data_IF_991309754472
#
_entry.id   IF_991309754472
#
_cell.length_a   1.000
_cell.length_b   1.000
_cell.length_c   1.000
_cell.angle_alpha   90.00
_cell.angle_beta   90.00
_cell.angle_gamma   90.00
#
_symmetry.space_group_name_H-M   'P 1'
#
loop_
_entity.id
_entity.type
_entity.pdbx_description
1 polymer ?
#
# COMPACT_ATOMS: atom_id res chain seq x y z
N UNK A 1 5.54 -25.62 24.97
CA UNK A 1 4.25 -25.27 25.51
C UNK A 1 3.42 -24.80 24.22
N UNK A 2 2.42 -24.30 24.57
CA UNK A 2 1.55 -23.80 23.28
C UNK A 2 1.13 -22.27 23.91
N UNK A 3 1.51 -21.51 22.97
CA UNK A 3 0.83 -20.03 23.89
C UNK A 3 -0.44 -19.74 24.32
N UNK A 4 -0.08 -18.96 25.58
CA UNK A 4 -1.43 -18.70 26.16
C UNK A 4 -2.47 -17.83 25.38
N UNK A 5 -3.84 -18.27 25.26
CA UNK A 5 -4.66 -17.08 24.62
C UNK A 5 -4.47 -15.84 25.11
N UNK A 6 -4.77 -14.89 24.29
CA UNK A 6 -5.20 -13.77 24.89
C UNK A 6 -6.04 -13.53 25.29
N UNK A 7 -6.42 -12.45 26.53
CA UNK A 7 -7.47 -12.45 27.59
C UNK A 7 -8.61 -11.91 26.22
N UNK A 8 -9.87 -12.43 26.31
CA UNK A 8 -10.46 -11.54 25.31
C UNK A 8 -10.97 -10.24 25.69
N UNK A 9 -10.87 -9.32 24.82
CA UNK A 9 -11.30 -7.93 25.21
C UNK A 9 -12.29 -7.83 25.78
N UNK A 10 -12.95 -7.21 26.96
CA UNK A 10 -14.43 -7.76 26.85
C UNK A 10 -15.48 -6.28 26.01
N UNK A 11 -16.50 -6.79 26.37
CA UNK A 11 -18.08 -6.04 24.82
C UNK A 11 -17.78 -4.65 25.10
N UNK A 12 -17.39 -3.86 23.53
CA UNK A 12 -17.01 -2.54 23.65
C UNK A 12 -17.78 -1.60 24.77
N UNK A 13 -17.22 -0.62 25.26
CA UNK A 13 -18.33 0.36 25.62
C UNK A 13 -19.49 0.74 24.64
N UNK A 14 -20.47 0.91 25.34
CA UNK A 14 -21.17 1.65 24.28
C UNK A 14 -21.55 2.82 23.47
N UNK A 15 -21.20 2.51 22.14
CA UNK A 15 -21.54 4.31 21.17
C UNK A 15 -20.33 3.96 20.60
N UNK A 16 -19.07 3.18 20.95
CA UNK A 16 -17.68 2.58 20.12
C UNK A 16 -17.70 1.95 19.21
N UNK A 17 -17.28 2.23 17.63
CA UNK A 17 -17.58 0.91 16.85
C UNK A 17 -15.99 -0.10 17.15
N UNK A 18 -16.20 -1.39 17.26
CA UNK A 18 -15.05 -1.91 17.72
C UNK A 18 -14.31 -2.14 16.02
N UNK A 19 -14.95 -1.64 15.12
CA UNK A 19 -14.32 -1.71 13.89
C UNK A 19 -13.09 -0.74 13.42
N UNK A 20 -13.73 0.44 14.21
CA UNK A 20 -13.23 1.81 14.00
C UNK A 20 -12.10 2.35 15.04
N UNK A 21 -10.90 2.60 14.99
CA UNK A 21 -9.86 3.20 15.95
C UNK A 21 -10.50 4.49 16.73
N UNK A 22 -10.06 5.47 17.92
CA UNK A 22 -10.57 6.32 18.27
C UNK A 22 -9.93 7.57 17.13
N UNK A 23 -10.64 8.62 17.16
CA UNK A 23 -10.46 9.76 15.77
C UNK A 23 -9.23 10.70 16.38
N UNK A 24 -8.20 10.88 15.55
CA UNK A 24 -6.38 11.17 16.49
C UNK A 24 -7.21 12.64 15.95
N UNK A 25 -6.31 13.15 16.63
CA UNK A 25 -6.03 14.67 16.79
C UNK A 25 -4.53 15.48 15.91
N UNK A 26 -4.00 14.25 15.42
CA UNK A 26 -2.07 15.15 14.96
C UNK A 26 -2.22 14.34 13.78
N UNK A 27 -1.56 14.39 12.65
CA UNK A 27 -1.09 13.62 11.27
C UNK A 27 -0.68 12.46 11.33
N UNK A 28 -1.00 11.59 11.04
CA UNK A 28 -0.10 10.19 11.08
C UNK A 28 1.23 10.36 10.37
N UNK A 29 1.59 11.36 9.20
CA UNK A 29 2.84 11.40 8.42
C UNK A 29 3.44 12.86 9.37
N UNK A 30 3.22 13.81 9.83
CA UNK A 30 3.96 15.18 10.18
C UNK A 30 4.03 14.97 11.46
N UNK A 31 3.05 14.34 12.27
CA UNK A 31 2.71 14.74 13.42
C UNK A 31 1.82 16.07 13.81
N UNK A 32 1.57 16.94 13.15
CA UNK A 32 1.27 18.09 13.24
C UNK A 32 -0.67 18.30 13.37
N UNK A 33 -1.07 19.31 14.67
CA UNK A 33 -2.09 19.27 14.96
C UNK A 33 -3.14 19.80 13.82
N UNK A 34 -2.11 20.69 13.29
CA UNK A 34 -3.42 21.51 12.25
C UNK A 34 -4.27 20.92 11.05
N UNK A 35 -5.07 20.24 11.42
CA UNK A 35 -5.83 19.23 10.89
C UNK A 35 -7.02 19.80 9.96
N UNK A 36 -7.50 19.95 9.35
CA UNK A 36 -8.96 20.04 8.41
C UNK A 36 -9.85 18.96 8.03
N UNK A 37 -11.27 19.06 8.27
CA UNK A 37 -11.95 18.02 7.86
C UNK A 37 -12.27 18.49 6.37
N UNK A 38 -11.72 17.36 5.23
CA UNK A 38 -12.29 17.54 3.72
C UNK A 38 -13.53 17.16 3.43
N UNK A 39 -13.55 15.81 3.72
CA UNK A 39 -15.20 14.90 3.61
C UNK A 39 -15.56 14.77 5.03
N UNK A 40 -16.83 15.00 4.72
CA UNK A 40 -17.81 13.68 6.28
C UNK A 40 -18.97 13.54 5.25
N UNK A 41 -18.99 12.03 5.28
CA UNK A 41 -20.34 11.50 4.38
C UNK A 41 -20.99 9.98 5.33
N UNK A 42 -21.85 9.87 5.64
CA UNK A 42 -22.53 8.66 6.14
C UNK A 42 -21.70 7.63 4.91
N UNK A 43 -21.35 6.39 5.88
CA UNK A 43 -20.46 5.43 5.20
C UNK A 43 -22.16 4.83 3.96
N UNK A 44 -21.75 3.92 3.13
CA UNK A 44 -23.47 4.15 2.26
C UNK A 44 -23.79 2.57 2.63
N UNK A 45 -24.99 1.81 2.24
CA UNK A 45 -25.92 1.44 3.11
C UNK A 45 -25.29 -0.22 2.55
N UNK A 46 -24.31 -0.64 2.48
CA UNK A 46 -23.91 -2.22 2.37
C UNK A 46 -22.52 -1.98 3.43
N UNK A 47 -22.29 -1.15 4.22
CA UNK A 47 -21.02 -0.93 5.14
C UNK A 47 -21.69 -0.68 6.65
N UNK A 48 -21.20 -1.06 7.80
CA UNK A 48 -21.41 -0.55 8.51
C UNK A 48 -22.04 0.74 8.98
N UNK A 49 -23.16 1.10 9.73
CA UNK A 49 -23.77 2.10 9.99
C UNK A 49 -22.43 3.14 10.94
N UNK A 50 -22.02 4.01 10.24
CA UNK A 50 -21.59 5.31 10.49
C UNK A 50 -20.97 6.50 9.80
N UNK A 51 -20.28 7.00 9.73
CA UNK A 51 -19.97 8.64 9.47
C UNK A 51 -18.07 8.35 8.82
N UNK A 52 -18.18 8.21 7.62
CA UNK A 52 -16.76 8.41 6.70
C UNK A 52 -16.21 10.08 7.19
N UNK A 53 -14.90 9.98 7.57
CA UNK A 53 -14.37 11.26 7.45
C UNK A 53 -12.98 11.08 7.07
N UNK A 54 -12.76 12.63 6.60
CA UNK A 54 -11.42 12.44 5.75
C UNK A 54 -10.59 13.93 6.43
N UNK A 55 -9.54 13.97 6.85
CA UNK A 55 -9.08 14.89 7.54
C UNK A 55 -7.92 14.93 6.69
N UNK A 56 -7.20 16.59 6.64
CA UNK A 56 -5.85 16.66 5.58
C UNK A 56 -5.15 17.43 6.56
N UNK A 57 -3.94 17.11 5.99
CA UNK A 57 -2.96 17.80 6.84
C UNK A 57 -2.64 19.05 6.50
N UNK A 58 -2.76 20.26 7.47
CA UNK A 58 -2.53 21.83 6.27
C UNK A 58 -0.75 21.71 6.30
N UNK A 59 -0.54 21.54 7.20
CA UNK A 59 1.54 21.25 6.77
C UNK A 59 1.90 20.32 5.70
N UNK A 60 1.67 19.31 5.75
CA UNK A 60 2.06 18.69 5.06
C UNK A 60 1.02 17.99 4.13
N UNK A 61 -0.33 18.51 3.62
CA UNK A 61 -0.60 18.19 2.85
C UNK A 61 -1.66 16.65 2.60
N UNK A 62 -0.97 15.65 3.91
CA UNK A 62 -1.32 14.39 3.86
C UNK A 62 -2.99 14.15 4.19
N UNK A 63 -3.56 13.25 3.36
CA UNK A 63 -4.76 13.48 3.45
C UNK A 63 -5.02 12.08 4.01
N UNK A 64 -6.55 11.75 5.14
CA UNK A 64 -6.07 10.53 5.68
C UNK A 64 -7.93 10.20 6.16
N UNK A 65 -8.03 8.69 6.33
CA UNK A 65 -9.25 8.90 7.04
C UNK A 65 -9.29 9.01 8.53
N UNK A 66 -10.07 9.59 9.25
CA UNK A 66 -10.13 9.62 10.63
C UNK A 66 -11.62 9.62 11.05
N UNK A 67 -11.48 8.66 11.89
CA UNK A 67 -10.96 7.30 12.52
C UNK A 67 -10.99 6.43 11.41
N UNK A 68 -9.50 5.63 11.08
CA UNK A 68 -9.22 4.73 10.77
C UNK A 68 -10.30 3.38 10.93
N UNK A 69 -10.54 2.66 10.26
CA UNK A 69 -10.34 1.24 10.67
C UNK A 69 -9.52 0.08 11.48
N UNK A 70 -9.59 -0.17 12.48
CA UNK A 70 -8.45 -1.23 13.07
C UNK A 70 -8.31 -2.66 12.15
N UNK A 71 -7.28 -3.24 12.69
CA UNK A 71 -6.93 -4.19 11.89
C UNK A 71 -8.32 -5.27 11.50
N UNK A 72 -9.29 -5.56 12.50
CA UNK A 72 -9.93 -6.39 12.01
C UNK A 72 -11.34 -5.65 11.37
N UNK A 73 -11.53 -4.42 11.14
CA UNK A 73 -12.01 -3.93 10.53
C UNK A 73 -11.45 -3.69 9.25
N UNK A 74 -10.29 -3.94 8.88
CA UNK A 74 -9.51 -3.68 7.55
C UNK A 74 -9.73 -4.97 6.85
N UNK A 75 -9.35 -6.14 7.86
CA UNK A 75 -9.99 -7.54 7.26
C UNK A 75 -11.35 -7.61 6.74
N UNK A 76 -11.95 -7.51 7.70
CA UNK A 76 -13.71 -7.09 7.30
C UNK A 76 -14.02 -6.54 5.74
N UNK A 77 -13.28 -5.61 5.98
CA UNK A 77 -13.55 -4.93 4.41
C UNK A 77 -12.67 -5.41 3.22
N UNK A 78 -11.44 -6.44 3.33
CA UNK A 78 -10.85 -7.33 2.30
C UNK A 78 -11.61 -8.40 1.96
N UNK A 79 -12.43 -9.02 3.18
CA UNK A 79 -13.37 -9.89 2.45
C UNK A 79 -14.24 -9.73 2.12
N UNK A 80 -15.03 -8.77 2.57
CA UNK A 80 -16.19 -8.28 1.83
C UNK A 80 -16.28 -7.73 0.70
N UNK A 81 -15.32 -7.33 -0.39
CA UNK A 81 -14.76 -7.39 -2.13
C UNK A 81 -14.66 -8.55 -2.54
N UNK A 82 -16.17 -9.08 -3.17
CA UNK A 82 -16.43 -9.72 -4.16
C UNK A 82 -15.53 -8.88 -5.39
N UNK A 83 -14.44 -9.22 -6.26
CA UNK A 83 -13.63 -8.75 -7.10
C UNK A 83 -13.42 -10.19 -7.92
N UNK A 84 -14.43 -11.14 -7.88
CA UNK A 84 -14.40 -12.12 -8.65
C UNK A 84 -14.95 -11.44 -10.15
N UNK A 85 -14.53 -12.32 -11.53
CA UNK A 85 -14.99 -13.07 -12.32
C UNK A 85 -15.24 -12.15 -13.96
N UNK A 86 -15.43 -11.12 -13.88
CA UNK A 86 -15.58 -10.73 -15.37
C UNK A 86 -14.91 -9.82 -15.91
N UNK A 87 -13.47 -9.03 -15.15
CA UNK A 87 -12.50 -8.31 -15.80
C UNK A 87 -11.98 -8.52 -17.03
N UNK A 88 -11.97 -9.90 -17.32
CA UNK A 88 -10.82 -10.74 -18.19
C UNK A 88 -11.33 -10.60 -19.73
N UNK A 89 -12.13 -10.54 -19.50
CA UNK A 89 -13.08 -10.52 -21.54
C UNK A 89 -13.21 -9.12 -22.13
N UNK A 90 -13.32 -7.98 -20.86
CA UNK A 90 -14.04 -6.78 -20.80
C UNK A 90 -13.15 -5.84 -21.82
N UNK A 91 -13.23 -4.70 -22.05
CA UNK A 91 -12.33 -3.21 -22.23
C UNK A 91 -11.86 -2.94 -21.42
N UNK A 92 -12.02 -3.32 -19.56
CA UNK A 92 -11.64 -2.41 -18.47
C UNK A 92 -10.77 -3.47 -18.04
N UNK A 93 -10.24 -4.86 -18.07
CA UNK A 93 -9.82 -5.78 -18.29
C UNK A 93 -8.40 -5.79 -19.12
N UNK A 94 -8.49 -5.25 -20.69
CA UNK A 94 -7.65 -5.27 -21.88
C UNK A 94 -6.92 -4.17 -21.69
N UNK A 95 -7.33 -2.83 -20.65
CA UNK A 95 -6.63 -1.49 -20.18
C UNK A 95 -5.97 -1.86 -19.11
N UNK A 96 -5.97 -2.72 -18.16
CA UNK A 96 -5.49 -2.66 -16.95
C UNK A 96 -4.30 -3.94 -17.19
N UNK A 97 -4.57 -5.12 -17.70
CA UNK A 97 -2.96 -5.77 -18.83
C UNK A 97 -2.33 -4.71 -19.26
N UNK A 98 -3.03 -3.91 -20.02
CA UNK A 98 -1.91 -3.09 -20.71
C UNK A 98 -0.92 -2.17 -19.73
N UNK A 99 -1.56 -1.89 -18.65
CA UNK A 99 -1.62 -0.65 -17.64
C UNK A 99 -0.04 -1.50 -17.05
N UNK A 100 -0.34 -2.96 -16.34
CA UNK A 100 0.40 -3.46 -16.01
C UNK A 100 2.11 -3.91 -16.86
N UNK A 101 1.53 -4.22 -18.53
CA UNK A 101 2.59 -4.47 -18.95
C UNK A 101 3.28 -3.42 -18.94
N UNK A 102 3.27 -2.16 -19.20
CA UNK A 102 3.79 -0.89 -19.27
C UNK A 102 4.33 -0.54 -18.20
N UNK A 103 4.10 -0.72 -16.64
CA UNK A 103 4.89 -0.76 -15.89
C UNK A 103 5.76 -1.49 -15.39
N UNK A 104 5.91 -3.08 -16.01
CA UNK A 104 7.02 -3.97 -16.02
C UNK A 104 7.47 -3.20 -17.11
N UNK A 105 6.71 -3.25 -18.17
CA UNK A 105 8.19 -2.42 -19.08
C UNK A 105 8.82 -1.41 -18.34
N UNK A 106 8.61 -0.56 -17.30
CA UNK A 106 9.37 0.43 -16.87
C UNK A 106 10.49 0.27 -15.93
N UNK A 107 10.86 -0.99 -16.01
CA UNK A 107 11.87 -1.86 -15.09
C UNK A 107 12.98 -2.08 -15.96
N UNK A 108 12.86 -2.34 -17.46
CA UNK A 108 13.84 -3.01 -18.28
C UNK A 108 14.84 -1.97 -17.79
N UNK A 109 14.74 -0.62 -18.23
CA UNK A 109 16.08 0.13 -18.10
C UNK A 109 16.91 0.09 -17.17
N UNK A 110 16.53 -0.37 -15.70
CA UNK A 110 17.29 -0.48 -14.00
C UNK A 110 17.56 -2.20 -14.40
N UNK A 111 16.68 -3.01 -14.49
CA UNK A 111 17.15 -4.13 -14.01
C UNK A 111 16.30 -5.26 -14.74
N UNK A 112 17.08 -6.56 -15.31
CA UNK A 112 16.70 -7.92 -15.33
C UNK A 112 16.02 -8.51 -14.33
N UNK A 113 15.90 -8.71 -13.60
CA UNK A 113 14.96 -9.47 -12.37
C UNK A 113 15.07 -10.67 -12.73
N UNK A 114 15.96 -11.85 -12.04
CA UNK A 114 15.25 -12.74 -11.27
C UNK A 114 14.03 -13.33 -10.51
N UNK A 115 14.11 -12.54 -9.33
CA UNK A 115 12.93 -12.27 -8.86
C UNK A 115 12.57 -11.35 -8.39
N UNK A 116 10.97 -11.36 -8.42
CA UNK A 116 10.32 -10.64 -8.10
C UNK A 116 9.01 -10.79 -7.29
N UNK A 117 8.55 -10.14 -5.93
CA UNK A 117 7.88 -10.00 -5.05
C UNK A 117 6.33 -9.02 -5.30
N UNK A 118 5.04 -8.93 -5.48
CA UNK A 118 4.09 -8.37 -5.86
C UNK A 118 3.65 -8.26 -4.43
N UNK A 119 3.35 -7.05 -3.93
CA UNK A 119 2.74 -6.69 -2.50
C UNK A 119 1.03 -6.51 -2.34
N UNK A 120 0.20 -6.79 -2.04
CA UNK A 120 -1.13 -7.12 -2.15
C UNK A 120 -1.84 -7.20 -3.74
N UNK A 121 -0.85 -8.34 -4.07
CA UNK A 121 -0.67 -9.14 -5.71
C UNK A 121 -2.47 -9.47 -5.48
N UNK A 122 -2.96 -9.94 -4.89
CA UNK A 122 -4.81 -10.39 -4.62
C UNK A 122 -4.64 -11.45 -5.86
N UNK A 123 -5.32 -11.37 -6.72
CA UNK A 123 -5.36 -12.42 -8.32
C UNK A 123 -4.48 -12.61 -8.91
N UNK A 124 -3.29 -11.99 -8.37
CA UNK A 124 -1.69 -11.62 -9.25
C UNK A 124 -1.85 -11.71 -10.43
N UNK A 125 -2.55 -10.40 -10.92
CA UNK A 125 -3.09 -9.95 -12.48
C UNK A 125 -1.85 -8.79 -12.54
N UNK A 126 -1.08 -8.77 -12.13
CA UNK A 126 0.04 -8.34 -12.58
C UNK A 126 1.15 -9.05 -12.64
N UNK A 127 1.82 -9.81 -12.09
CA UNK A 127 2.36 -10.72 -12.58
C UNK A 127 2.27 -11.35 -13.69
N UNK A 128 1.37 -11.98 -13.62
CA UNK A 128 0.28 -12.36 -15.22
C UNK A 128 1.01 -12.04 -16.38
N UNK A 129 1.13 -10.73 -15.80
CA UNK A 129 0.89 -9.46 -17.42
C UNK A 129 2.14 -9.40 -17.57
N UNK A 130 3.05 -8.76 -15.63
CA UNK A 130 4.83 -8.94 -15.74
C UNK A 130 5.40 -9.80 -16.76
N UNK A 131 5.29 -11.07 -16.89
CA UNK A 131 5.95 -12.21 -17.00
C UNK A 131 5.72 -12.66 -18.82
N UNK A 132 4.90 -11.35 -19.43
CA UNK A 132 5.18 -11.46 -20.66
C UNK A 132 5.96 -10.41 -21.19
N UNK A 133 6.77 -9.76 -19.99
CA UNK A 133 8.08 -8.41 -20.46
C UNK A 133 9.00 -9.05 -20.06
N UNK A 134 9.11 -9.94 -18.65
CA UNK A 134 10.05 -10.60 -17.91
C UNK A 134 9.72 -11.96 -17.87
N UNK A 135 10.35 -12.54 -19.42
CA UNK A 135 9.85 -14.17 -18.85
C UNK A 135 10.79 -15.20 -18.24
N UNK A 136 11.41 -14.60 -17.71
CA UNK A 136 12.47 -15.55 -16.86
C UNK A 136 12.60 -15.17 -15.44
N UNK A 137 11.42 -14.12 -14.88
CA UNK A 137 11.35 -13.92 -14.06
C UNK A 137 10.72 -14.65 -13.02
N UNK A 138 11.14 -15.21 -11.87
CA UNK A 138 9.78 -16.22 -10.59
C UNK A 138 9.12 -15.08 -9.74
N UNK A 139 7.92 -14.88 -10.29
CA UNK A 139 7.10 -14.10 -9.91
C UNK A 139 6.78 -14.65 -8.33
N UNK A 140 5.99 -14.05 -7.20
CA UNK A 140 6.03 -14.08 -5.82
C UNK A 140 5.03 -13.07 -5.52
N UNK A 141 3.83 -13.61 -5.16
CA UNK A 141 2.73 -12.74 -4.37
C UNK A 141 2.65 -12.95 -3.06
N UNK A 142 2.47 -11.67 -1.89
CA UNK A 142 2.25 -10.89 -0.51
C UNK A 142 0.62 -10.99 -0.59
N UNK A 143 -0.52 -11.42 0.04
CA UNK A 143 -1.46 -10.58 0.44
C UNK A 143 -2.52 -11.27 1.55
N UNK A 144 -3.10 -10.30 2.33
CA UNK A 144 -3.62 -10.63 3.93
C UNK A 144 -5.19 -11.85 3.13
N UNK A 145 -5.50 -12.04 2.15
CA UNK A 145 -6.40 -12.53 2.06
C UNK A 145 -6.24 -13.72 0.81
N UNK A 146 -7.09 -14.75 1.04
CA UNK A 146 -7.03 -16.30 0.22
C UNK A 146 -6.64 -16.29 -1.24
N UNK A 147 -7.39 -15.03 -1.83
CA UNK A 147 -6.69 -14.75 -3.30
C UNK A 147 -4.89 -14.92 -3.89
N UNK A 148 -4.09 -14.91 -2.81
CA UNK A 148 -2.66 -15.37 -3.21
C UNK A 148 -2.79 -16.41 -3.47
N UNK A 149 -3.50 -17.53 -2.73
CA UNK A 149 -3.18 -19.10 -3.13
C UNK A 149 -4.22 -19.33 -3.96
N UNK A 150 -4.94 -18.20 -4.81
CA UNK A 150 -6.01 -18.94 -5.67
C UNK A 150 -5.17 -18.55 -6.79
N UNK A 151 -4.42 -17.19 -6.88
CA UNK A 151 -3.26 -17.14 -7.62
C UNK A 151 -2.09 -17.77 -8.07
N UNK A 152 -1.92 -18.58 -7.25
CA UNK A 152 -0.95 -19.46 -7.28
C UNK A 152 -1.21 -20.85 -7.98
N UNK A 153 -2.63 -21.33 -7.25
CA UNK A 153 -3.47 -22.61 -8.00
C UNK A 153 -3.45 -21.61 -9.31
N UNK A 154 -3.69 -20.52 -10.03
CA UNK A 154 -3.57 -20.15 -11.15
C UNK A 154 -2.50 -20.26 -12.16
N UNK A 155 -1.48 -20.90 -11.37
CA UNK A 155 0.09 -20.09 -12.37
C UNK A 155 0.24 -18.91 -12.51
N UNK A 156 -0.35 -18.01 -11.89
CA UNK A 156 -0.21 -16.91 -12.08
C UNK A 156 1.31 -16.21 -11.59
N UNK A 157 1.25 -16.69 -10.00
CA UNK A 157 2.79 -16.72 -9.15
C UNK A 157 3.21 -18.15 -9.05
N UNK A 158 4.43 -17.85 -8.61
CA UNK A 158 5.10 -19.13 -7.99
C UNK A 158 4.94 -19.28 -6.47
N UNK A 159 5.32 -18.48 -5.70
CA UNK A 159 5.04 -18.59 -4.35
C UNK A 159 4.02 -17.72 -3.65
N UNK A 160 3.11 -18.13 -2.95
CA UNK A 160 1.92 -17.64 -2.05
C UNK A 160 2.22 -17.21 -0.55
N UNK A 161 2.42 -15.81 -0.28
CA UNK A 161 2.30 -15.68 1.00
C UNK A 161 0.89 -14.93 1.87
N UNK A 162 0.08 -15.55 2.64
CA UNK A 162 -0.67 -15.27 2.90
C UNK A 162 -0.52 -14.61 3.99
N UNK A 163 -0.56 -13.02 4.11
CA UNK A 163 -1.00 -11.79 5.38
C UNK A 163 -0.13 -11.12 5.20
N UNK A 164 0.36 -10.34 5.87
CA UNK A 164 1.05 -8.77 5.92
C UNK A 164 2.53 -8.60 5.60
N UNK A 165 2.96 -8.14 4.17
CA UNK A 165 4.49 -7.64 4.51
C UNK A 165 4.79 -7.74 5.46
N UNK A 166 4.37 -6.73 6.73
CA UNK A 166 4.80 -6.09 7.91
C UNK A 166 4.65 -6.93 8.71
N UNK A 167 4.15 -8.61 8.62
CA UNK A 167 4.22 -9.67 9.72
C UNK A 167 5.85 -9.43 10.24
N UNK A 168 6.32 -9.81 11.22
CA UNK A 168 7.58 -10.23 11.35
C UNK A 168 7.86 -11.61 10.84
N UNK A 169 7.27 -12.57 10.88
CA UNK A 169 7.51 -14.18 10.33
C UNK A 169 7.83 -13.72 8.84
N UNK A 170 6.95 -13.32 7.93
CA UNK A 170 6.64 -13.49 6.56
C UNK A 170 8.05 -11.98 6.20
N UNK A 171 8.58 -11.26 6.96
CA UNK A 171 9.38 -10.08 6.66
C UNK A 171 10.99 -10.68 6.96
N UNK A 172 11.16 -11.70 7.73
CA UNK A 172 11.96 -12.52 8.12
C UNK A 172 12.81 -13.27 6.97
N UNK A 173 11.59 -14.33 6.77
CA UNK A 173 11.24 -15.34 5.91
C UNK A 173 11.73 -14.93 4.24
N UNK A 174 11.43 -13.35 3.96
CA UNK A 174 11.84 -12.90 3.16
C UNK A 174 13.20 -12.17 2.65
N UNK A 175 13.58 -11.71 3.67
CA UNK A 175 14.53 -10.98 3.82
C UNK A 175 15.76 -11.08 2.70
N UNK A 176 16.26 -9.99 1.97
CA UNK A 176 17.17 -9.78 0.80
C UNK A 176 17.21 -11.33 0.12
N UNK A 177 15.51 -11.59 -0.49
CA UNK A 177 15.56 -12.31 -1.55
C UNK A 177 14.89 -12.20 -2.54
N UNK A 178 14.36 -10.92 -3.07
CA UNK A 178 13.93 -9.77 -4.19
C UNK A 178 15.03 -9.41 -4.89
N UNK A 179 14.78 -9.27 -6.11
CA UNK A 179 15.78 -8.29 -7.00
C UNK A 179 14.73 -6.88 -7.34
N UNK A 180 13.20 -6.95 -7.48
CA UNK A 180 12.29 -6.03 -7.57
C UNK A 180 11.00 -6.76 -6.46
N UNK A 181 10.65 -5.44 -5.77
CA UNK A 181 9.25 -5.44 -5.10
C UNK A 181 8.48 -3.94 -6.18
N UNK A 182 6.65 -4.56 -6.08
CA UNK A 182 5.75 -3.94 -6.61
C UNK A 182 4.96 -3.68 -6.08
N UNK A 183 4.49 -2.45 -5.59
CA UNK A 183 3.06 -2.07 -4.55
C UNK A 183 1.87 -1.21 -5.96
N UNK A 184 1.15 -1.99 -6.18
CA UNK A 184 0.19 -1.19 -7.04
C UNK A 184 -1.22 -0.88 -6.10
N UNK A 185 -1.22 0.42 -5.97
CA UNK A 185 -2.75 0.90 -5.01
C UNK A 185 -2.64 0.22 -3.52
N UNK A 186 -1.47 0.00 -3.34
CA UNK A 186 -1.64 -1.09 -1.93
C UNK A 186 -1.09 0.24 -0.75
N UNK A 187 -0.31 1.24 -0.59
CA UNK A 187 -0.03 1.61 0.50
C UNK A 187 -0.98 2.45 0.56
N UNK A 188 -2.26 3.10 -0.23
CA UNK A 188 -2.80 3.65 0.04
C UNK A 188 -4.03 2.88 1.19
N UNK A 189 -3.97 1.85 1.30
CA UNK A 189 -5.10 0.76 2.11
C UNK A 189 -4.40 0.41 2.87
N UNK A 190 -3.02 0.73 3.19
CA UNK A 190 -2.17 -0.13 4.73
C UNK A 190 -2.44 1.34 5.95
N UNK A 191 -2.40 0.29 6.51
CA UNK A 191 -2.47 1.19 8.37
C UNK A 191 -1.42 1.86 8.42
N UNK A 192 -0.24 1.14 7.93
CA UNK A 192 1.18 1.90 8.29
C UNK A 192 1.81 2.14 7.17
N UNK A 193 1.95 2.95 5.74
CA UNK A 193 2.93 2.93 4.70
C UNK A 193 4.26 2.95 4.77
N UNK A 194 4.68 3.59 5.75
CA UNK A 194 5.76 3.30 6.26
C UNK A 194 6.66 2.32 6.40
N UNK A 195 5.63 1.35 7.82
CA UNK A 195 5.96 0.16 8.15
C UNK A 195 6.75 -1.16 7.00
N UNK A 196 5.30 -0.79 5.65
CA UNK A 196 5.42 -1.41 4.39
C UNK A 196 6.37 -0.96 3.41
N UNK A 197 7.04 0.36 3.53
CA UNK A 197 8.14 0.78 2.66
C UNK A 197 9.74 0.19 3.14
N UNK A 198 9.68 0.49 4.38
CA UNK A 198 10.61 -0.55 5.74
C UNK A 198 10.82 -2.19 5.21
N UNK A 199 9.56 -2.97 5.37
CA UNK A 199 9.74 -4.76 5.05
C UNK A 199 10.09 -4.32 3.78
N UNK A 200 9.40 -3.64 3.16
CA UNK A 200 9.63 -3.66 1.32
C UNK A 200 11.80 -3.80 1.68
N UNK A 201 12.07 -2.79 1.74
CA UNK A 201 13.47 -2.73 1.76
C UNK A 201 14.29 -3.74 2.60
N UNK A 202 13.43 -4.02 3.41
CA UNK A 202 14.25 -5.41 4.24
C UNK A 202 14.55 -6.75 3.39
N UNK A 203 13.46 -6.69 2.50
CA UNK A 203 13.29 -8.43 1.56
C UNK A 203 14.07 -8.03 0.42
N UNK A 204 14.03 -6.63 -0.18
CA UNK A 204 14.92 -6.34 -1.69
C UNK A 204 16.37 -6.96 -0.90
N UNK A 205 17.16 -7.16 -2.57
CA UNK A 205 18.64 -7.58 -2.14
C UNK A 205 19.04 -6.00 -2.25
N UNK A 206 20.62 -6.00 -1.69
CA UNK A 206 21.46 -4.80 -2.30
C UNK A 206 20.90 -4.55 -3.58
N UNK A 207 21.00 -3.09 -4.07
CA UNK A 207 20.62 -2.33 -4.98
C UNK A 207 19.43 -3.47 -5.94
N UNK A 208 18.68 -4.33 -4.96
CA UNK A 208 17.28 -4.14 -5.69
C UNK A 208 16.21 -3.04 -5.51
N UNK A 209 15.11 -2.77 -6.48
CA UNK A 209 14.55 -1.96 -6.71
C UNK A 209 12.96 -2.15 -5.65
N UNK A 210 12.31 -0.90 -5.86
CA UNK A 210 10.73 -0.63 -5.55
C UNK A 210 9.95 -0.33 -6.52
N UNK A 211 9.22 -0.71 -6.71
CA UNK A 211 8.13 -0.34 -7.61
C UNK A 211 6.70 0.36 -7.65
N UNK A 212 6.70 1.27 -7.13
CA UNK A 212 5.66 2.34 -6.86
C UNK A 212 3.95 2.42 -8.00
N UNK A 213 2.99 2.52 -7.14
CA UNK A 213 1.61 3.28 -7.87
C UNK A 213 0.89 3.74 -6.57
N UNK A 214 0.98 5.10 -6.76
CA UNK A 214 -0.09 5.54 -5.95
C UNK A 214 -1.06 6.60 -6.33
N UNK A 215 -2.16 6.52 -6.21
CA UNK A 215 -2.84 7.73 -6.48
C UNK A 215 -2.40 9.39 -6.27
N UNK A 216 -2.67 9.90 -7.32
CA UNK A 216 -2.39 11.73 -7.44
C UNK A 216 -3.52 12.68 -6.64
N UNK A 217 -3.27 12.54 -5.21
CA UNK A 217 -4.08 13.17 -4.56
C UNK A 217 -4.45 14.94 -5.17
N UNK A 218 -3.72 15.73 -5.75
CA UNK A 218 -3.56 16.54 -6.33
C UNK A 218 -4.57 16.89 -7.52
N UNK A 219 -5.43 15.98 -8.14
CA UNK A 219 -6.01 16.04 -8.87
C UNK A 219 -7.55 15.76 -8.20
N UNK A 220 -8.93 16.68 -8.65
CA UNK A 220 -10.07 16.19 -7.94
C UNK A 220 -11.23 14.75 -7.96
N UNK A 221 -10.20 14.01 -8.80
CA UNK A 221 -10.51 12.93 -8.40
C UNK A 221 -9.99 11.63 -7.73
N UNK A 222 -8.46 12.62 -6.67
CA UNK A 222 -8.20 11.83 -5.92
C UNK A 222 -8.91 12.05 -4.81
N UNK A 223 -9.47 13.39 -4.57
CA UNK A 223 -10.50 13.39 -3.50
C UNK A 223 -11.52 13.05 -3.48
N UNK A 224 -12.44 12.77 -4.82
CA UNK A 224 -13.67 12.00 -5.08
C UNK A 224 -13.54 10.99 -5.05
N UNK A 225 -12.18 10.06 -4.84
CA UNK A 225 -12.24 8.32 -5.04
C UNK A 225 -12.41 8.30 -3.35
N UNK A 226 -12.52 9.63 -2.73
CA UNK A 226 -12.81 9.35 -0.90
C UNK A 226 -14.00 10.05 -0.87
N UNK A 227 -14.86 9.90 -1.82
CA UNK A 227 -16.09 10.60 -1.72
C UNK A 227 -17.59 9.38 -2.36
N UNK A 228 -18.16 9.11 -1.76
CA UNK A 228 -19.17 8.08 -1.98
C UNK A 228 -19.86 8.43 -2.89
N UNK A 229 -19.79 9.82 -3.61
CA UNK A 229 -21.00 10.07 -4.62
C UNK A 229 -21.13 9.67 -6.27
N UNK A 230 -20.57 8.89 -6.62
CA UNK A 230 -20.39 8.48 -8.02
C UNK A 230 -21.69 7.09 -7.72
N UNK A 231 -22.77 7.43 -8.82
CA UNK A 231 -23.60 6.17 -9.12
C UNK A 231 -22.66 4.78 -9.94
N UNK A 232 -22.83 3.80 -9.72
CA UNK A 232 -22.70 2.57 -10.22
C UNK A 232 -21.27 2.07 -10.14
N UNK A 233 -19.92 3.09 -9.45
CA UNK A 233 -18.82 2.11 -9.58
C UNK A 233 -18.38 2.42 -7.83
N UNK A 234 -18.64 3.14 -7.14
CA UNK A 234 -18.08 3.41 -5.53
C UNK A 234 -18.08 1.90 -4.70
N UNK A 235 -18.97 1.29 -5.06
CA UNK A 235 -19.19 0.59 -4.08
C UNK A 235 -18.33 -0.45 -3.92
N UNK A 236 -17.41 -0.96 -4.85
CA UNK A 236 -17.06 -2.24 -5.11
C UNK A 236 -15.60 -2.57 -4.80
N UNK A 237 -14.94 -0.61 -4.51
CA UNK A 237 -13.40 -1.00 -4.09
C UNK A 237 -12.95 -0.26 -2.76
N UNK A 238 -12.52 -0.93 -2.09
CA UNK A 238 -11.81 -0.41 -0.76
C UNK A 238 -11.60 0.88 -0.49
N UNK A 239 -11.72 1.97 0.11
CA UNK A 239 -11.77 3.11 0.22
C UNK A 239 -10.29 3.17 0.70
N UNK A 240 -9.22 4.21 -0.18
CA UNK A 240 -8.43 4.82 0.30
C UNK A 240 -8.25 5.17 1.93
N UNK A 241 -7.39 5.14 2.73
CA UNK A 241 -6.82 5.16 3.98
C UNK A 241 -6.15 6.60 3.79
N UNK A 242 -5.23 6.19 3.04
CA UNK A 242 -4.28 7.71 2.62
C UNK A 242 -4.60 8.21 1.63
N UNK A 243 -4.39 9.36 1.12
CA UNK A 243 -3.48 10.05 0.10
C UNK A 243 -2.45 10.64 0.30
N UNK A 244 -1.42 10.67 -0.41
CA UNK A 244 0.02 11.02 -0.07
C UNK A 244 0.48 11.71 -0.78
N UNK A 245 0.63 13.08 -0.89
CA UNK A 245 1.57 14.05 -1.61
C UNK A 245 2.32 13.12 -2.43
N UNK A 246 2.80 12.89 -3.41
CA UNK A 246 3.99 13.06 -4.02
C UNK A 246 5.18 13.04 -3.14
N UNK A 247 5.72 14.59 -3.28
CA UNK A 247 6.62 15.09 -2.47
C UNK A 247 7.09 14.56 -0.92
N UNK A 248 5.56 14.13 -0.15
CA UNK A 248 5.65 13.31 1.17
C UNK A 248 6.70 12.02 0.99
N UNK A 249 6.09 11.37 0.15
CA UNK A 249 6.64 9.83 -0.38
C UNK A 249 8.12 9.85 -0.93
N UNK A 250 8.36 10.76 -1.72
CA UNK A 250 9.96 10.46 -2.60
C UNK A 250 10.40 11.12 -1.14
N UNK A 251 10.39 11.87 -0.07
CA UNK A 251 11.10 12.49 1.37
C UNK A 251 11.14 11.57 1.74
N UNK A 252 10.09 10.10 2.14
CA UNK A 252 10.19 8.97 3.05
C UNK A 252 11.00 7.69 2.47
N UNK A 253 11.04 7.71 0.92
CA UNK A 253 11.94 6.89 0.51
C UNK A 253 13.74 7.32 0.39
N UNK A 254 13.68 8.48 0.10
CA UNK A 254 14.99 8.68 0.68
C UNK A 254 15.28 8.63 1.99
N UNK A 255 14.56 8.84 2.70
CA UNK A 255 14.89 8.51 4.47
C UNK A 255 15.08 7.47 4.55
N UNK A 256 14.62 6.57 4.07
CA UNK A 256 14.45 5.04 4.20
C UNK A 256 15.81 4.50 3.99
N UNK A 257 16.78 5.44 2.65
CA UNK A 257 17.52 4.59 2.05
C UNK A 257 17.49 4.37 0.99
N UNK A 258 16.34 4.56 -0.38
CA UNK A 258 16.05 4.45 -1.68
C UNK A 258 16.70 6.12 -2.28
N UNK A 259 17.40 5.87 -3.16
CA UNK A 259 17.46 6.84 -4.54
C UNK A 259 15.91 6.05 -5.31
N UNK A 260 15.42 7.49 -5.88
CA UNK A 260 14.30 7.52 -6.45
C UNK A 260 15.10 7.95 -7.84
N UNK A 261 15.23 6.61 -8.46
CA UNK A 261 15.47 7.02 -9.95
C UNK A 261 14.81 6.99 -11.13
N UNK A 262 13.02 7.03 -11.07
CA UNK A 262 12.47 7.38 -11.54
C UNK A 262 10.92 8.36 -11.24
N UNK A 263 10.29 8.62 -11.60
CA UNK A 263 8.93 9.31 -11.70
C UNK A 263 8.45 9.84 -12.25
N UNK A 264 7.11 9.09 -12.55
CA UNK A 264 6.34 9.10 -14.09
C UNK A 264 4.55 9.46 -13.21
N UNK A 265 4.17 10.33 -14.05
CA UNK A 265 2.27 10.49 -13.48
C UNK A 265 1.98 8.69 -15.26
N UNK A 266 1.10 8.22 -14.34
CA UNK A 266 0.69 7.40 -15.56
C UNK A 266 -0.72 7.64 -15.65
N UNK A 267 -1.07 7.47 -16.85
CA UNK A 267 -2.53 7.98 -17.14
C UNK A 267 -3.23 6.04 -18.19
N UNK A 268 -3.98 5.92 -18.08
CA UNK A 268 -4.63 5.72 -19.01
C UNK A 268 -6.50 6.27 -18.73
N UNK A 269 -6.77 5.53 -17.05
CA UNK A 269 -7.68 5.67 -16.19
C UNK A 269 -7.88 6.64 -15.14
N UNK A 270 -9.20 8.06 -14.28
CA UNK A 270 -9.13 8.09 -13.70
C UNK A 270 -9.25 6.86 -12.44
N UNK A 271 -8.20 6.93 -11.26
CA UNK A 271 -7.42 8.38 -10.73
C UNK A 271 -6.38 7.76 -11.64
N UNK A 272 -5.50 9.23 -11.57
CA UNK A 272 -4.27 9.50 -12.06
C UNK A 272 -3.15 8.77 -11.28
N UNK A 273 -2.06 8.37 -11.48
CA UNK A 273 -1.33 7.65 -10.27
C UNK A 273 -0.03 7.99 -10.95
N UNK A 274 0.92 8.30 -9.43
CA UNK A 274 2.34 8.17 -9.76
C UNK A 274 2.74 7.28 -9.69
N UNK A 275 3.96 6.56 -10.72
CA UNK A 275 4.91 5.57 -11.22
C UNK A 275 6.23 5.84 -10.31
N UNK A 276 6.84 5.28 -9.32
CA UNK A 276 7.92 5.54 -8.83
C UNK A 276 8.91 4.36 -8.94
N UNK A 277 9.79 4.61 -9.47
CA UNK A 277 10.96 3.29 -9.27
C UNK A 277 12.00 3.61 -8.30
N UNK A 278 12.18 3.34 -7.30
CA UNK A 278 13.64 3.46 -6.27
C UNK A 278 14.03 2.22 -5.98
N UNK A 279 15.55 2.91 -6.75
CA UNK A 279 16.97 1.48 -5.76
C UNK A 279 16.79 1.85 -4.58
N UNK A 280 17.25 0.30 -3.71
CA UNK A 280 17.85 0.61 -2.39
C UNK A 280 19.45 0.57 -2.54
N UNK A 281 19.37 1.39 -1.60
CA UNK A 281 20.77 1.67 -1.60
C UNK A 281 21.56 1.43 -0.02
N UNK A 282 22.66 1.88 -0.08
CA UNK A 282 23.15 1.26 1.52
C UNK A 282 22.98 2.65 2.51
N UNK A 283 22.06 2.77 3.59
CA UNK A 283 22.26 3.85 4.24
C UNK A 283 22.80 4.46 4.78
N UNK A 284 22.91 5.65 4.60
CA UNK A 284 23.30 6.36 5.10
C UNK A 284 24.01 6.63 6.36
N UNK A 285 25.56 6.63 6.65
CA UNK A 285 25.91 6.01 8.06
C UNK A 285 25.04 7.03 9.18
N UNK A 286 24.82 6.91 10.24
CA UNK A 286 23.94 7.24 11.47
C UNK A 286 24.48 8.97 12.02
N UNK A 287 24.27 9.74 11.49
CA UNK A 287 25.18 10.83 11.93
C UNK A 287 26.18 10.55 13.04
N UNK A 288 27.43 11.16 12.99
CA UNK A 288 28.19 10.87 13.89
C UNK A 288 27.65 11.95 15.36
N UNK A 289 27.48 11.22 16.61
CA UNK A 289 27.09 12.24 17.53
C UNK A 289 27.85 12.88 17.74
N UNK A 290 27.86 14.27 17.87
CA UNK A 290 28.60 14.79 17.88
C UNK A 290 29.76 14.74 19.43
N UNK A 291 31.11 15.13 19.23
CA UNK A 291 31.63 14.53 20.50
C UNK A 291 31.33 15.13 21.94
N UNK A 292 31.49 14.20 23.18
CA UNK A 292 30.84 15.28 24.66
C UNK A 292 31.67 16.23 24.59
N UNK A 293 31.01 17.46 24.59
CA UNK A 293 31.08 18.72 25.05
C UNK A 293 31.95 18.66 26.24
N UNK A 294 33.46 19.26 26.09
CA UNK A 294 34.30 19.33 26.88
C UNK A 294 34.13 19.62 28.03
N UNK A 295 33.37 20.67 28.06
CA UNK A 295 32.96 21.76 29.41
C UNK A 295 31.59 20.92 29.87
N UNK A 296 31.50 20.17 29.57
CA UNK A 296 29.53 19.32 30.56
C UNK A 296 30.60 19.16 31.78
N UNK A 297 30.13 19.36 33.33
CA UNK A 297 30.61 18.75 34.70
C UNK A 297 30.81 17.54 34.82
#
# INVERSE_FOLDING_TARGET
MPPTPRPDPGPPAPGVDPFQEARRDDCPWCGSRRLRTMVRAPEGPRRTPGTFVVDECRDCCHAFQNPRPTADGLLLRHHRHPTEGHIRSNLAGRLRRRHHRTAARAMLPYIEPESWLDVGTGHGYFPEAAREVHPYTAFDGVDPTPRVERARAAGRIEEAYQGLLTDPEITARLRARYDVVSMFHHLEHTADPRAELRAARTILRPDGHLLVEVPDPARPFGTLTMVPRWPGRAHDRPRPLHLMPLRNLLAELRSLGYEVVATRSCAPFPPRAHRIIARRTALPPAPVAPPPDPSAP
#
